data_IF_745578671821
#
_entry.id   IF_745578671821
#
_cell.length_a   1.000
_cell.length_b   1.000
_cell.length_c   1.000
_cell.angle_alpha   90.00
_cell.angle_beta   90.00
_cell.angle_gamma   90.00
#
_symmetry.space_group_name_H-M   'P 1'
#
loop_
_entity.id
_entity.type
_entity.pdbx_description
1 polymer ?
#
# COMPACT_ATOMS: atom_id res chain seq x y z
N UNK A 1 -13.65 14.23 2.49
CA UNK A 1 -12.81 13.31 1.80
C UNK A 1 -12.88 12.03 2.89
N UNK A 2 -12.46 11.01 2.28
CA UNK A 2 -12.49 9.64 2.89
C UNK A 2 -11.58 9.36 3.93
N UNK A 3 -11.78 9.54 5.33
CA UNK A 3 -10.24 9.74 5.82
C UNK A 3 -9.87 8.02 6.75
N UNK A 4 -10.81 7.21 6.41
CA UNK A 4 -10.16 5.48 6.56
C UNK A 4 -9.34 5.26 5.52
N UNK A 5 -10.27 5.14 4.34
CA UNK A 5 -9.39 5.01 2.75
C UNK A 5 -8.04 5.94 2.74
N UNK A 6 -8.21 7.60 3.15
CA UNK A 6 -6.82 7.78 3.20
C UNK A 6 -5.55 6.96 4.10
N UNK A 7 -6.31 7.05 5.47
CA UNK A 7 -5.09 6.38 6.24
C UNK A 7 -4.75 5.01 5.78
N UNK A 8 -5.37 3.88 5.33
CA UNK A 8 -4.88 2.97 4.54
C UNK A 8 -3.88 3.32 3.24
N UNK A 9 -3.95 4.06 2.05
CA UNK A 9 -3.93 4.76 1.00
C UNK A 9 -2.17 5.38 1.40
N UNK A 10 -2.19 5.97 2.65
CA UNK A 10 -0.75 6.32 3.25
C UNK A 10 -0.38 5.67 3.57
N UNK A 11 -0.63 4.44 4.53
CA UNK A 11 0.03 3.84 4.95
C UNK A 11 0.74 2.97 4.41
N UNK A 12 -0.22 1.86 3.65
CA UNK A 12 0.22 0.31 3.15
C UNK A 12 1.04 1.71 1.51
N UNK A 13 1.06 2.93 0.80
CA UNK A 13 1.72 3.50 -0.16
C UNK A 13 3.09 3.82 0.77
N UNK A 14 3.08 4.21 2.17
CA UNK A 14 4.58 4.09 2.51
C UNK A 14 5.59 3.22 2.61
N UNK A 15 4.72 2.05 3.06
CA UNK A 15 5.69 0.52 3.04
C UNK A 15 6.17 0.02 1.45
N UNK A 16 5.11 0.22 0.56
CA UNK A 16 5.49 0.39 -1.02
C UNK A 16 6.99 0.47 -1.03
N UNK A 17 7.05 2.54 -0.70
CA UNK A 17 8.08 2.95 -0.98
C UNK A 17 9.31 2.81 -0.10
N UNK A 18 9.40 2.27 1.27
CA UNK A 18 9.93 1.64 1.94
C UNK A 18 10.94 0.37 1.68
N UNK A 19 9.72 -0.34 0.96
CA UNK A 19 10.47 -1.62 0.42
C UNK A 19 11.39 -1.57 -0.67
N UNK A 20 10.60 -0.66 -1.43
CA UNK A 20 11.09 -0.54 -2.71
C UNK A 20 12.85 0.15 -2.69
N UNK A 21 13.02 1.09 -2.00
CA UNK A 21 13.96 1.61 -1.45
C UNK A 21 14.83 0.47 -0.99
N UNK A 22 14.26 -0.58 -0.43
CA UNK A 22 15.09 -1.64 0.72
C UNK A 22 15.54 -2.14 -0.50
N UNK A 23 14.82 -3.14 -1.38
CA UNK A 23 14.99 -3.90 -2.39
C UNK A 23 16.44 -2.80 -3.76
N UNK A 24 15.89 -1.42 -3.63
CA UNK A 24 17.07 -0.90 -4.60
C UNK A 24 18.42 -0.92 -4.12
N UNK A 25 18.71 -0.55 -2.37
CA UNK A 25 19.56 -1.04 -2.02
C UNK A 25 20.65 -2.49 -1.88
N UNK A 26 19.33 -3.21 -2.24
CA UNK A 26 20.10 -5.05 -2.36
C UNK A 26 20.94 -4.90 -3.96
N UNK A 27 20.31 -4.00 -4.93
CA UNK A 27 20.42 -3.94 -6.17
C UNK A 27 21.78 -3.09 -6.37
N UNK A 28 21.88 -2.18 -5.26
CA UNK A 28 23.23 -1.03 -5.45
C UNK A 28 24.27 -1.95 -5.23
N UNK A 29 24.23 -2.94 -3.81
CA UNK A 29 25.20 -3.22 -3.33
C UNK A 29 25.95 -4.49 -3.87
N UNK A 30 25.33 -5.06 -5.28
CA UNK A 30 25.45 -5.87 -6.47
C UNK A 30 26.34 -5.38 -7.06
N UNK A 31 26.73 -4.11 -6.98
CA UNK A 31 27.99 -3.04 -8.03
C UNK A 31 27.26 -2.66 -9.30
N UNK A 32 28.95 -2.31 -10.03
CA UNK A 32 28.55 -2.24 -11.71
C UNK A 32 28.49 -3.36 -12.28
N UNK A 33 28.00 -4.36 -12.49
CA UNK A 33 27.82 -5.63 -13.05
C UNK A 33 26.38 -5.93 -13.52
N UNK A 34 26.22 -6.84 -14.60
CA UNK A 34 25.11 -6.97 -15.29
C UNK A 34 24.71 -8.14 -14.63
N UNK A 35 23.50 -7.86 -14.11
CA UNK A 35 22.14 -9.40 -14.12
C UNK A 35 22.49 -10.48 -15.24
N UNK A 36 22.60 -11.60 -14.42
CA UNK A 36 22.74 -12.91 -15.37
C UNK A 36 20.77 -13.14 -15.94
N UNK A 37 20.02 -12.80 -15.22
CA UNK A 37 18.55 -12.85 -16.47
C UNK A 37 17.59 -11.52 -15.91
N UNK A 38 16.19 -11.17 -16.22
CA UNK A 38 15.55 -9.92 -15.78
C UNK A 38 15.14 -10.26 -14.31
N UNK A 39 14.78 -11.38 -14.32
CA UNK A 39 14.37 -11.45 -12.59
C UNK A 39 16.15 -12.28 -11.82
N UNK A 40 16.12 -11.74 -10.54
CA UNK A 40 17.27 -11.84 -9.80
C UNK A 40 16.88 -11.33 -8.08
N UNK A 41 17.61 -12.49 -7.33
CA UNK A 41 17.45 -11.71 -5.73
C UNK A 41 17.93 -10.75 -5.68
N UNK A 42 17.57 -9.46 -4.78
CA UNK A 42 18.04 -8.29 -4.48
C UNK A 42 19.02 -8.45 -3.82
N UNK A 43 18.66 -9.66 -3.00
CA UNK A 43 19.75 -9.94 -1.65
C UNK A 43 20.64 -11.21 -1.43
N UNK A 44 21.10 -11.23 -2.98
CA UNK A 44 21.65 -12.54 -2.99
C UNK A 44 22.55 -12.62 -1.82
N UNK A 45 22.55 -14.02 -1.48
CA UNK A 45 23.71 -14.62 -0.33
C UNK A 45 23.45 -13.88 0.79
N UNK A 46 22.46 -13.06 1.22
CA UNK A 46 22.55 -12.37 2.87
C UNK A 46 21.69 -13.34 3.75
N UNK A 47 22.56 -13.71 4.71
CA UNK A 47 22.10 -14.28 5.99
C UNK A 47 20.65 -13.46 6.71
N UNK A 48 20.54 -12.03 6.82
CA UNK A 48 19.53 -11.55 7.06
C UNK A 48 18.30 -12.04 6.25
N UNK A 49 18.26 -11.81 4.82
CA UNK A 49 17.24 -12.14 3.85
C UNK A 49 17.24 -13.54 3.48
N UNK A 50 17.83 -14.60 4.14
CA UNK A 50 17.70 -15.91 3.87
C UNK A 50 16.16 -16.62 3.57
N UNK A 51 15.78 -16.36 4.99
CA UNK A 51 14.42 -16.39 5.21
C UNK A 51 12.89 -15.90 3.84
N UNK A 52 13.62 -14.72 3.54
CA UNK A 52 13.21 -14.22 2.45
C UNK A 52 13.76 -14.90 0.80
N UNK A 53 14.19 -15.67 0.64
CA UNK A 53 14.96 -16.48 -0.32
C UNK A 53 16.09 -15.37 -1.20
N UNK A 54 16.63 -14.47 -0.35
CA UNK A 54 17.17 -12.91 -0.85
C UNK A 54 16.05 -12.45 -1.88
N UNK A 55 14.84 -12.15 -1.60
CA UNK A 55 13.94 -11.77 -2.41
C UNK A 55 13.91 -11.18 -3.64
N UNK A 56 12.52 -11.53 -4.36
CA UNK A 56 13.11 -11.44 -5.91
C UNK A 56 12.31 -9.85 -5.99
N UNK A 57 13.40 -9.66 -7.36
CA UNK A 57 13.48 -8.32 -8.13
C UNK A 57 13.36 -8.80 -9.48
N UNK A 58 12.82 -7.92 -10.16
CA UNK A 58 12.49 -7.50 -12.23
C UNK A 58 13.47 -6.60 -12.53
N UNK A 59 14.21 -6.39 -12.89
CA UNK A 59 14.65 -5.30 -14.09
C UNK A 59 14.98 -5.17 -15.60
N UNK A 60 14.64 -4.36 -16.62
CA UNK A 60 14.88 -4.72 -17.92
C UNK A 60 16.09 -3.58 -18.26
N UNK A 61 16.54 -3.48 -17.10
CA UNK A 61 18.30 -2.56 -17.18
C UNK A 61 19.09 -3.61 -17.02
N UNK A 62 20.17 -4.27 -17.84
CA UNK A 62 21.26 -4.62 -17.70
C UNK A 62 22.58 -4.50 -16.95
N UNK A 63 22.53 -3.74 -15.65
CA UNK A 63 23.47 -3.32 -14.67
C UNK A 63 22.68 -3.07 -13.23
N UNK A 64 23.41 -3.65 -12.18
CA UNK A 64 22.40 -3.68 -11.13
C UNK A 64 22.83 -2.53 -10.19
N UNK A 65 23.84 -1.69 -10.61
CA UNK A 65 23.90 -0.75 -9.93
C UNK A 65 22.87 0.32 -9.99
N UNK A 66 22.77 1.21 -11.33
CA UNK A 66 21.77 1.51 -12.43
C UNK A 66 20.38 1.08 -11.79
N UNK A 67 20.07 0.16 -11.55
CA UNK A 67 18.44 -0.46 -11.51
C UNK A 67 18.50 -0.19 -9.64
N UNK A 68 19.51 -0.40 -8.86
CA UNK A 68 19.46 0.11 -7.72
C UNK A 68 18.87 1.52 -7.03
N UNK A 69 19.91 1.98 -8.11
CA UNK A 69 19.71 3.80 -7.91
C UNK A 69 18.45 4.03 -8.73
N UNK A 70 17.79 3.76 -9.53
CA UNK A 70 16.68 3.96 -10.01
C UNK A 70 15.20 3.33 -9.54
N UNK A 71 15.47 2.12 -8.92
CA UNK A 71 14.22 1.66 -7.54
C UNK A 71 14.44 2.88 -6.53
N UNK A 72 15.38 3.26 -5.88
CA UNK A 72 15.44 4.19 -4.82
C UNK A 72 14.65 5.23 -5.42
N UNK A 73 15.41 6.17 -6.60
CA UNK A 73 14.43 7.26 -6.83
C UNK A 73 12.95 7.37 -7.15
N UNK A 74 13.08 5.97 -7.70
CA UNK A 74 11.21 5.73 -8.07
C UNK A 74 10.41 5.47 -6.77
N UNK A 75 10.82 5.13 -5.83
CA UNK A 75 10.26 4.14 -4.94
C UNK A 75 10.63 6.07 -3.72
N UNK A 76 11.19 6.50 -4.01
CA UNK A 76 11.64 8.39 -3.04
C UNK A 76 10.16 9.30 -4.18
N UNK A 77 10.07 8.99 -5.13
CA UNK A 77 8.79 9.89 -5.91
C UNK A 77 7.61 8.81 -5.68
N UNK A 78 7.55 7.85 -5.54
CA UNK A 78 6.26 7.32 -4.72
C UNK A 78 6.03 7.72 -3.50
N UNK A 79 7.03 7.53 -2.83
CA UNK A 79 6.72 8.35 -1.16
C UNK A 79 5.72 9.76 -1.41
N UNK A 80 6.60 10.08 -2.30
CA UNK A 80 6.76 11.75 -2.24
C UNK A 80 4.59 12.10 -2.76
N UNK A 81 4.41 11.07 -3.74
CA UNK A 81 3.30 11.11 -3.84
C UNK A 81 1.87 11.09 -3.26
N UNK A 82 2.62 9.63 -2.89
CA UNK A 82 1.15 9.16 -1.70
C UNK A 82 1.00 10.21 -0.75
N UNK A 83 2.17 10.82 0.21
CA UNK A 83 2.15 11.79 1.15
C UNK A 83 1.67 13.11 0.89
N UNK A 84 1.70 13.56 -0.07
CA UNK A 84 2.13 15.12 -0.64
C UNK A 84 1.00 15.59 -1.78
N UNK A 85 0.85 14.60 -2.54
CA UNK A 85 -0.14 14.63 -3.77
C UNK A 85 -1.69 14.11 -3.29
N UNK A 86 -2.29 15.58 -2.91
CA UNK A 86 -4.12 15.48 -3.26
C UNK A 86 -4.25 15.76 -4.71
N UNK A 87 -5.19 14.72 -5.50
CA UNK A 87 -5.78 14.86 -6.43
C UNK A 87 -6.71 13.44 -6.96
N UNK A 88 -7.09 13.82 -7.76
CA UNK A 88 -8.29 13.23 -9.11
C UNK A 88 -7.30 11.97 -9.67
N UNK A 89 -6.07 12.43 -9.91
CA UNK A 89 -4.96 11.78 -10.48
C UNK A 89 -4.15 10.73 -9.76
N UNK A 90 -3.85 11.07 -8.05
CA UNK A 90 -3.05 10.49 -7.97
C UNK A 90 -3.16 8.80 -7.99
N UNK A 91 -4.45 8.12 -7.78
CA UNK A 91 -4.23 6.90 -8.39
C UNK A 91 -3.75 6.51 -9.77
N UNK A 92 -3.89 7.21 -10.56
CA UNK A 92 -2.82 6.84 -11.92
C UNK A 92 -1.40 7.35 -12.13
N UNK A 93 -0.93 8.08 -11.61
CA UNK A 93 0.30 8.52 -10.90
C UNK A 93 1.05 7.28 -10.19
N UNK A 94 0.22 6.87 -9.40
CA UNK A 94 0.93 5.63 -8.34
C UNK A 94 0.57 4.41 -9.18
N UNK A 95 -0.40 4.10 -10.14
CA UNK A 95 -0.36 3.19 -10.89
C UNK A 95 1.07 2.81 -12.18
N UNK A 96 1.10 3.86 -12.69
CA UNK A 96 2.48 4.52 -13.44
C UNK A 96 3.67 3.89 -12.72
N UNK A 97 4.13 4.54 -11.26
CA UNK A 97 5.06 4.66 -10.47
C UNK A 97 5.34 3.13 -10.04
N UNK A 98 4.23 2.39 -9.65
CA UNK A 98 4.12 0.61 -9.30
C UNK A 98 4.39 0.67 -10.64
N UNK A 99 4.39 0.38 -11.83
CA UNK A 99 4.73 -0.04 -12.87
C UNK A 99 6.30 -0.34 -13.71
N UNK A 100 6.69 0.87 -13.05
CA UNK A 100 8.26 1.84 -13.32
C UNK A 100 9.32 1.16 -12.40
N UNK A 101 8.21 1.16 -11.04
CA UNK A 101 9.24 0.11 -9.89
C UNK A 101 9.10 -1.39 -10.25
N UNK A 102 8.06 -2.05 -10.92
CA UNK A 102 8.42 -3.40 -11.22
C UNK A 102 10.11 -3.20 -12.14
N UNK A 103 10.08 -2.66 -13.19
CA UNK A 103 10.70 -2.86 -14.41
C UNK A 103 11.94 -1.93 -14.07
N UNK A 104 12.06 -1.64 -12.99
CA UNK A 104 13.19 -0.86 -12.83
C UNK A 104 14.27 -1.33 -11.37
N UNK A 105 13.84 -2.86 -10.72
CA UNK A 105 14.62 -3.52 -9.85
C UNK A 105 13.92 -3.12 -8.09
N UNK A 106 12.17 -2.54 -7.84
CA UNK A 106 12.57 -2.32 -6.54
C UNK A 106 11.44 -3.84 -6.12
N UNK A 107 11.74 -4.35 -6.60
CA UNK A 107 11.42 -5.84 -5.74
C UNK A 107 9.67 -6.45 -6.66
N UNK A 108 9.24 -7.42 -6.88
CA UNK A 108 7.55 -7.97 -6.85
C UNK A 108 6.58 -7.51 -6.20
N UNK A 109 7.11 -7.53 -4.56
CA UNK A 109 5.75 -6.97 -3.43
C UNK A 109 5.77 -5.65 -3.40
N UNK A 110 6.98 -4.97 -3.86
CA UNK A 110 6.31 -2.99 -3.68
C UNK A 110 5.20 -2.35 -4.53
N UNK A 111 5.49 -2.78 -6.35
CA UNK A 111 4.85 -2.44 -7.00
C UNK A 111 3.40 -3.36 -6.62
N UNK A 112 3.48 -4.66 -6.18
CA UNK A 112 1.64 -4.93 -6.42
C UNK A 112 1.53 -4.48 -4.96
N UNK A 113 1.79 -3.94 -4.15
CA UNK A 113 1.18 -3.29 -2.63
C UNK A 113 0.46 -1.87 -3.68
N UNK A 114 1.67 -1.24 -4.60
CA UNK A 114 1.37 0.01 -4.87
C UNK A 114 0.36 0.12 -6.07
N UNK A 115 -0.21 -0.91 -6.61
CA UNK A 115 -0.73 -1.21 -7.60
C UNK A 115 -2.68 -0.72 -7.10
N UNK A 116 -2.52 -1.93 -5.91
CA UNK A 116 -3.02 -1.90 -4.88
C UNK A 116 -3.88 -0.55 -4.10
N UNK A 117 -2.79 0.23 -3.93
CA UNK A 117 -2.85 1.20 -3.32
C UNK A 117 -3.15 2.34 -4.23
N UNK A 118 -3.02 2.25 -5.44
CA UNK A 118 -3.37 2.89 -6.69
C UNK A 118 -4.60 3.07 -7.13
N UNK A 119 -5.40 1.87 -6.72
CA UNK A 119 -6.84 1.24 -6.91
C UNK A 119 -7.21 2.08 -6.06
N UNK A 120 -7.01 2.26 -4.53
CA UNK A 120 -7.79 2.58 -3.64
C UNK A 120 -7.62 4.24 -3.61
N UNK A 121 -6.80 4.46 -3.88
CA UNK A 121 -6.63 6.08 -3.83
C UNK A 121 -7.18 6.64 -4.79
N UNK A 122 -7.65 6.22 -5.91
CA UNK A 122 -9.14 6.37 -6.95
C UNK A 122 -10.12 6.70 -6.45
N UNK A 123 -10.28 6.34 -5.43
CA UNK A 123 -11.74 6.00 -4.60
C UNK A 123 -11.51 7.16 -3.37
N UNK A 124 -10.84 7.55 -3.01
CA UNK A 124 -10.60 9.09 -2.28
C UNK A 124 -12.13 9.59 -1.81
N UNK A 125 -12.01 9.84 -3.13
CA UNK A 125 -13.38 10.95 -3.01
C UNK A 125 -15.01 10.68 -3.38
N UNK A 126 -14.59 9.00 -3.55
CA UNK A 126 -15.88 8.59 -4.49
C UNK A 126 -17.02 8.56 -2.90
N UNK A 127 -18.27 8.81 -3.35
CA UNK A 127 -19.46 8.79 -2.55
C UNK A 127 -20.00 7.33 -1.88
N UNK A 128 -19.77 6.48 -2.52
CA UNK A 128 -19.83 4.96 -2.56
C UNK A 128 -21.14 4.66 -2.21
N UNK A 129 -22.31 5.07 -3.49
CA UNK A 129 -23.70 4.89 -2.72
C UNK A 129 -24.11 3.38 -3.24
N UNK A 130 -23.24 2.45 -4.06
CA UNK A 130 -23.58 1.33 -4.29
C UNK A 130 -23.81 0.34 -3.00
N UNK A 131 -22.77 0.67 -2.48
CA UNK A 131 -22.35 0.18 -0.83
C UNK A 131 -23.58 0.02 0.16
N UNK A 132 -24.09 1.67 0.25
CA UNK A 132 -25.13 2.13 1.07
C UNK A 132 -26.18 1.22 0.75
N UNK A 133 -26.69 1.31 -0.26
CA UNK A 133 -27.72 0.72 -0.88
C UNK A 133 -27.84 -0.71 -0.50
N UNK A 134 -27.00 -1.55 -0.60
CA UNK A 134 -26.57 -3.08 -1.06
C UNK A 134 -26.03 -3.92 0.51
N UNK A 135 -25.52 -3.06 1.39
CA UNK A 135 -25.29 -3.71 2.54
C UNK A 135 -25.48 -3.83 3.62
N UNK A 136 -26.11 -4.60 4.29
CA UNK A 136 -27.29 -4.81 5.22
C UNK A 136 -26.64 -3.73 6.55
N UNK A 137 -27.31 -3.08 7.31
CA UNK A 137 -27.30 -1.79 8.53
C UNK A 137 -26.24 -2.55 9.29
N UNK A 138 -26.67 -3.85 10.05
CA UNK A 138 -25.83 -4.77 11.32
C UNK A 138 -24.65 -4.77 10.37
N UNK A 139 -24.37 -5.53 9.02
CA UNK A 139 -23.13 -5.83 8.74
C UNK A 139 -22.11 -4.18 8.51
N UNK A 140 -22.76 -3.05 7.90
CA UNK A 140 -22.21 -2.25 7.66
C UNK A 140 -21.49 -1.59 8.94
N UNK A 141 -22.16 -1.38 10.25
CA UNK A 141 -22.17 -0.97 11.39
C UNK A 141 -21.09 -1.84 12.00
N UNK A 142 -21.03 -3.10 12.00
CA UNK A 142 -19.59 -3.58 12.42
C UNK A 142 -18.30 -4.07 11.91
N UNK A 143 -18.74 -3.51 10.68
CA UNK A 143 -17.16 -3.50 9.51
C UNK A 143 -16.71 -2.10 9.24
N UNK A 144 -17.71 -0.94 10.42
CA UNK A 144 -17.25 0.59 10.78
C UNK A 144 -16.96 0.43 11.92
N UNK A 145 -17.25 -0.13 13.03
CA UNK A 145 -16.60 -0.41 14.28
C UNK A 145 -15.25 -1.27 14.34
N UNK A 146 -14.70 -2.17 13.72
CA UNK A 146 -14.22 -2.66 13.44
C UNK A 146 -12.63 -2.36 12.79
N UNK A 147 -13.29 -1.31 11.90
CA UNK A 147 -12.42 -1.19 10.91
C UNK A 147 -10.49 -0.77 12.10
N UNK A 148 -10.63 -0.24 12.79
CA UNK A 148 -9.87 0.32 13.34
C UNK A 148 -8.78 -0.96 14.10
N UNK A 149 -9.19 -1.81 14.29
CA UNK A 149 -8.63 -3.06 14.66
C UNK A 149 -8.13 -4.29 13.90
N UNK A 150 -9.20 -4.57 12.63
CA UNK A 150 -8.43 -4.09 11.19
C UNK A 150 -7.10 -3.89 10.96
N UNK A 151 -7.51 -2.70 10.95
CA UNK A 151 -5.89 -1.80 10.39
C UNK A 151 -4.96 -1.69 11.22
N UNK A 152 -5.32 -1.95 12.03
CA UNK A 152 -3.83 -2.54 13.47
C UNK A 152 -3.34 -3.50 12.91
N UNK A 153 -4.35 -4.89 12.89
CA UNK A 153 -3.97 -6.28 12.58
C UNK A 153 -3.29 -6.11 11.39
N UNK A 154 -3.57 -5.40 10.36
CA UNK A 154 -2.76 -5.44 9.43
C UNK A 154 -1.58 -4.83 9.36
N UNK A 155 -1.02 -3.73 10.08
CA UNK A 155 0.08 -3.40 10.06
C UNK A 155 0.77 -4.31 11.47
N UNK A 156 0.24 -4.86 12.11
CA UNK A 156 0.87 -6.06 12.91
C UNK A 156 1.58 -6.83 11.90
N UNK A 157 0.36 -7.40 10.85
CA UNK A 157 0.60 -8.14 10.04
C UNK A 157 2.01 -8.01 8.74
N UNK A 158 2.06 -6.90 8.22
CA UNK A 158 2.77 -6.05 7.52
C UNK A 158 4.12 -5.80 8.36
N UNK A 159 4.21 -5.57 9.35
CA UNK A 159 5.55 -5.40 10.08
C UNK A 159 6.09 -6.71 10.79
N UNK A 160 5.15 -7.28 10.89
CA UNK A 160 5.55 -9.10 10.62
C UNK A 160 5.92 -9.53 9.53
N UNK A 161 5.59 -9.33 8.40
CA UNK A 161 6.13 -9.76 7.21
C UNK A 161 7.78 -9.09 7.05
N UNK A 162 7.21 -7.87 7.22
CA UNK A 162 8.56 -7.06 7.00
C UNK A 162 8.81 -6.08 7.72
N UNK A 163 9.96 -5.57 8.89
CA UNK A 163 10.93 -6.21 8.87
C UNK A 163 10.76 -8.03 9.66
N UNK A 164 9.72 -8.25 9.94
CA UNK A 164 9.34 -9.11 11.01
C UNK A 164 10.78 -10.58 11.33
N UNK A 165 10.08 -10.94 9.70
CA UNK A 165 10.64 -12.49 9.38
C UNK A 165 11.48 -12.50 10.03
N UNK A 166 12.66 -11.67 9.43
CA UNK A 166 14.11 -11.36 9.48
C UNK A 166 14.64 -11.15 10.47
N UNK A 167 14.18 -10.50 11.61
CA UNK A 167 14.35 -10.62 13.26
C UNK A 167 14.13 -11.22 13.89
N UNK A 168 12.85 -11.67 13.22
CA UNK A 168 12.47 -13.02 14.25
C UNK A 168 13.45 -14.42 14.25
N UNK A 169 14.01 -14.74 12.94
CA UNK A 169 14.88 -15.59 12.28
C UNK A 169 15.92 -15.56 13.00
N UNK A 170 16.52 -14.00 12.29
CA UNK A 170 18.10 -14.18 13.08
C UNK A 170 18.07 -13.81 14.51
N UNK A 171 17.33 -13.66 15.89
CA UNK A 171 17.40 -13.01 16.80
C UNK A 171 16.35 -15.13 17.63
N UNK A 172 15.50 -15.67 17.27
CA UNK A 172 15.05 -16.23 17.75
C UNK A 172 15.56 -17.58 16.91
N UNK A 173 15.45 -17.71 15.66
CA UNK A 173 15.47 -18.94 14.43
C UNK A 173 14.17 -19.67 14.62
N UNK A 174 13.64 -19.69 13.54
CA UNK A 174 12.81 -20.31 12.74
C UNK A 174 12.56 -21.38 12.31
N UNK A 175 11.67 -22.10 12.97
CA UNK A 175 11.96 -23.88 12.95
C UNK A 175 11.20 -24.03 11.04
N UNK A 176 10.03 -23.49 10.90
CA UNK A 176 9.14 -23.63 9.48
C UNK A 176 9.11 -22.79 8.67
N UNK A 177 10.54 -22.09 8.11
CA UNK A 177 10.34 -20.86 7.71
C UNK A 177 9.04 -20.29 6.27
N UNK A 178 9.11 -21.44 5.61
CA UNK A 178 7.93 -21.40 4.77
C UNK A 178 6.29 -21.30 4.85
N UNK A 179 5.93 -21.85 6.17
CA UNK A 179 4.86 -21.95 7.27
C UNK A 179 4.74 -20.60 7.28
N UNK A 180 5.98 -19.76 8.03
CA UNK A 180 6.16 -18.37 8.94
C UNK A 180 5.57 -17.69 8.25
N UNK A 181 6.86 -17.40 6.86
CA UNK A 181 6.56 -16.26 5.82
C UNK A 181 5.11 -16.53 4.83
N UNK A 182 4.71 -17.86 4.43
CA UNK A 182 3.47 -17.96 3.24
C UNK A 182 2.27 -17.43 4.40
N UNK A 183 2.31 -18.28 5.91
CA UNK A 183 1.34 -17.15 6.67
C UNK A 183 1.16 -16.31 7.01
N UNK A 184 2.27 -15.26 7.04
CA UNK A 184 2.41 -13.96 7.29
C UNK A 184 2.16 -12.93 5.80
N UNK A 185 2.53 -13.50 4.46
CA UNK A 185 2.02 -13.01 3.42
C UNK A 185 0.41 -13.19 3.35
N UNK A 186 -0.07 -14.34 3.41
CA UNK A 186 -1.61 -14.52 3.33
C UNK A 186 -2.15 -13.89 4.54
N UNK A 187 -2.06 -13.27 6.02
CA UNK A 187 -2.18 -12.21 7.05
C UNK A 187 -2.48 -10.82 6.33
N UNK A 188 -1.23 -10.79 5.90
CA UNK A 188 -0.60 -9.41 5.83
C UNK A 188 -1.56 -8.72 4.29
N UNK A 189 -1.74 -9.86 3.10
CA UNK A 189 -3.09 -9.15 2.10
C UNK A 189 -4.08 -9.78 2.42
N UNK A 190 -4.38 -10.64 3.06
CA UNK A 190 -6.21 -10.60 3.79
C UNK A 190 -6.44 -9.56 4.57
N UNK A 191 -5.75 -9.00 5.52
CA UNK A 191 -5.99 -8.16 6.26
C UNK A 191 -6.01 -6.64 6.00
N UNK A 192 -5.03 -6.82 4.81
CA UNK A 192 -5.11 -5.58 3.90
C UNK A 192 -6.43 -4.89 2.65
N UNK A 193 -7.11 -6.19 2.57
CA UNK A 193 -7.95 -5.96 1.44
C UNK A 193 -9.34 -5.95 2.67
N UNK A 194 -9.26 -6.54 3.71
CA UNK A 194 -10.22 -6.36 4.86
C UNK A 194 -10.60 -5.30 5.35
N UNK A 195 -9.38 -4.35 5.30
CA UNK A 195 -8.86 -2.79 6.00
C UNK A 195 -9.56 -1.73 5.00
N UNK A 196 -8.93 -2.51 3.06
CA UNK A 196 -9.60 -1.37 2.86
C UNK A 196 -11.25 -1.38 2.45
N UNK A 197 -11.65 -2.77 2.17
CA UNK A 197 -13.25 -3.05 2.40
C UNK A 197 -13.77 -2.44 3.61
N UNK A 198 -13.42 -2.59 4.63
CA UNK A 198 -14.14 -2.39 6.11
C UNK A 198 -14.09 -0.60 5.79
N UNK A 199 -13.12 -0.05 5.49
CA UNK A 199 -12.48 1.45 5.43
C UNK A 199 -13.33 2.46 4.22
N UNK A 200 -13.68 1.79 3.13
CA UNK A 200 -14.93 2.45 2.38
C UNK A 200 -16.12 2.13 2.83
N UNK A 201 -16.77 1.21 3.89
CA UNK A 201 -17.83 0.91 4.93
C UNK A 201 -17.91 2.25 5.99
N UNK A 202 -16.63 2.69 6.23
CA UNK A 202 -16.68 3.41 7.49
C UNK A 202 -17.24 4.82 6.71
N UNK A 203 -16.27 5.09 5.70
CA UNK A 203 -16.56 6.41 4.85
C UNK A 203 -17.98 6.32 4.68
N UNK A 204 -18.20 5.93 4.05
CA UNK A 204 -19.39 5.70 3.66
C UNK A 204 -20.70 5.96 4.36
N UNK A 205 -20.36 5.57 5.84
CA UNK A 205 -21.66 5.68 6.82
C UNK A 205 -21.36 6.64 7.60
N UNK A 206 -19.99 7.50 7.61
CA UNK A 206 -19.61 8.57 8.30
C UNK A 206 -20.17 9.75 7.69
N UNK A 207 -20.13 9.55 6.23
CA UNK A 207 -20.62 10.80 4.59
C UNK A 207 -22.23 10.85 4.96
N UNK A 208 -22.91 9.64 5.46
CA UNK A 208 -24.49 9.81 5.35
C UNK A 208 -24.87 10.32 6.89
N UNK A 209 -24.01 10.76 8.17
CA UNK A 209 -24.52 11.19 9.03
C UNK A 209 -24.04 12.54 9.50
N UNK A 210 -23.13 13.46 7.79
CA UNK A 210 -23.03 14.84 7.89
C UNK A 210 -24.17 15.29 7.69
N UNK A 211 -24.51 16.66 8.22
CA UNK A 211 -25.53 17.17 8.45
C UNK A 211 -26.13 17.81 7.13
N UNK A 212 -26.59 17.70 6.01
CA UNK A 212 -26.79 18.36 5.11
C UNK A 212 -26.79 19.99 4.76
N UNK A 213 -25.73 20.53 4.13
CA UNK A 213 -25.57 21.68 3.92
C UNK A 213 -26.75 22.69 4.29
N UNK A 214 -26.90 23.53 5.55
CA UNK A 214 -28.00 24.25 6.11
C UNK A 214 -28.13 25.01 4.44
N UNK A 215 -29.59 24.95 3.51
CA UNK A 215 -30.36 25.64 2.57
C UNK A 215 -30.12 26.91 3.05
N UNK A 216 -28.75 27.87 2.66
CA UNK A 216 -28.81 29.47 2.53
C UNK A 216 -29.96 29.78 1.92
N UNK A 217 -31.12 29.22 2.48
CA UNK A 217 -32.55 30.21 2.30
C UNK A 217 -32.29 31.85 2.64
N UNK A 218 -31.34 32.53 2.00
CA UNK A 218 -31.68 33.78 2.14
C UNK A 218 -33.44 34.33 2.01
N UNK A 219 -34.27 35.15 2.51
CA UNK A 219 -35.27 35.48 1.74
C UNK A 219 -35.15 36.74 0.74
N UNK A 220 -36.10 36.15 -0.30
CA UNK A 220 -36.12 37.19 -2.34
C UNK A 220 -36.96 38.45 -1.11
N UNK A 221 -35.84 39.31 -1.22
CA UNK A 221 -36.76 40.48 -0.82
C UNK A 221 -38.20 40.67 -1.45
N UNK A 222 -39.09 40.68 -0.97
CA UNK A 222 -40.54 41.39 -2.11
C UNK A 222 -39.95 42.34 -2.87
N UNK A 223 -40.52 42.92 -3.48
CA UNK A 223 -40.78 44.01 -4.14
C UNK A 223 -41.48 45.05 -3.97
N UNK A 224 -41.36 45.55 -2.87
CA UNK A 224 -42.15 46.96 -2.49
C UNK A 224 -42.70 47.79 -3.14
N UNK A 225 -44.19 48.03 -3.77
CA UNK A 225 -45.29 48.46 -4.49
C UNK A 225 -45.44 49.66 -3.81
#
# INVERSE_FOLDING_TARGET
MNKATRAAVSTYGALTGIMGIEHGLGAVLQGNTAPAAMVFSSWPGSELFEILNGEPAMSTIPNFLVTGILAILLSLIFLWVVLRVPGRHTGLYLALLSAAMLVAGAGFGPPLIGFIVAATASRLHAPFPWLRAHLPAGVGRVLSVAWPWLYAGSLIAWLGLFPGTILLDHFVGIADPELVVFGLIGSAFGLMFLTIGAGFVRDAQQRGKAPAPAANWLPVPSPRR
#
